data_IF_746691303441
#
_entry.id   IF_746691303441
#
_cell.length_a   1.000
_cell.length_b   1.000
_cell.length_c   1.000
_cell.angle_alpha   90.00
_cell.angle_beta   90.00
_cell.angle_gamma   90.00
#
_symmetry.space_group_name_H-M   'P 1'
#
loop_
_entity.id
_entity.type
_entity.pdbx_description
1 polymer ?
#
# COMPACT_ATOMS: atom_id res chain seq x y z
N UNK A 1 19.39 -43.22 -23.55
CA UNK A 1 18.01 -42.89 -24.93
C UNK A 1 16.42 -42.64 -24.55
N UNK A 2 15.92 -43.80 -24.67
CA UNK A 2 14.46 -43.93 -24.39
C UNK A 2 14.30 -43.39 -22.75
N UNK A 3 14.70 -43.30 -21.63
CA UNK A 3 14.58 -43.21 -20.78
C UNK A 3 14.82 -41.45 -19.97
N UNK A 4 15.80 -41.03 -20.70
CA UNK A 4 15.57 -39.31 -20.81
C UNK A 4 14.85 -38.57 -21.45
N UNK A 5 14.19 -39.39 -22.75
CA UNK A 5 13.38 -38.31 -23.48
C UNK A 5 11.85 -38.71 -23.14
N UNK A 6 11.67 -40.16 -22.43
CA UNK A 6 10.46 -40.00 -21.48
C UNK A 6 10.90 -38.69 -20.05
N UNK A 7 11.26 -38.84 -19.27
CA UNK A 7 11.75 -37.95 -18.56
C UNK A 7 11.71 -36.46 -18.78
N UNK A 8 12.63 -36.14 -19.99
CA UNK A 8 11.86 -34.23 -20.55
C UNK A 8 10.60 -34.19 -20.91
N UNK A 9 10.01 -35.03 -21.59
CA UNK A 9 8.25 -34.75 -22.32
C UNK A 9 7.42 -35.14 -20.74
N UNK A 10 7.94 -35.42 -19.46
CA UNK A 10 7.65 -35.50 -18.21
C UNK A 10 7.74 -33.50 -17.86
N UNK A 11 8.60 -33.45 -17.87
CA UNK A 11 9.40 -32.46 -17.30
C UNK A 11 8.98 -30.91 -17.92
N UNK A 12 8.98 -31.34 -19.33
CA UNK A 12 7.85 -30.22 -19.91
C UNK A 12 6.69 -29.93 -19.97
N UNK A 13 5.81 -30.78 -19.83
CA UNK A 13 4.34 -30.87 -19.24
C UNK A 13 4.45 -30.72 -17.97
N UNK A 14 4.79 -30.73 -16.89
CA UNK A 14 4.88 -30.25 -15.42
C UNK A 14 5.20 -28.75 -15.76
N UNK A 15 6.41 -28.42 -16.43
CA UNK A 15 6.38 -26.73 -16.73
C UNK A 15 5.57 -26.47 -17.44
N UNK A 16 4.19 -26.53 -18.29
CA UNK A 16 3.70 -26.21 -19.03
C UNK A 16 1.70 -25.98 -18.33
N UNK A 17 2.18 -27.07 -17.71
CA UNK A 17 1.15 -26.63 -16.16
C UNK A 17 1.45 -25.92 -15.16
N UNK A 18 2.48 -25.46 -14.73
CA UNK A 18 3.28 -24.18 -13.91
C UNK A 18 2.73 -23.14 -14.59
N UNK A 19 3.14 -22.44 -15.96
CA UNK A 19 3.30 -21.49 -17.16
C UNK A 19 1.74 -21.42 -17.23
N UNK A 20 0.61 -22.32 -17.25
CA UNK A 20 -0.29 -21.87 -17.39
C UNK A 20 -1.23 -21.55 -15.83
N UNK A 21 -1.08 -22.29 -15.07
CA UNK A 21 -1.15 -22.04 -14.13
C UNK A 21 -0.83 -20.86 -13.54
N UNK A 22 0.24 -20.27 -13.66
CA UNK A 22 0.86 -18.72 -13.18
C UNK A 22 0.19 -17.79 -13.81
N UNK A 23 0.33 -18.20 -15.34
CA UNK A 23 -1.09 -16.81 -16.44
C UNK A 23 -1.85 -16.79 -16.07
N UNK A 24 -2.88 -18.12 -15.38
CA UNK A 24 -3.99 -17.86 -14.74
C UNK A 24 -3.91 -16.77 -13.63
N UNK A 25 -3.04 -16.86 -12.91
CA UNK A 25 -2.99 -16.18 -11.10
C UNK A 25 -2.86 -14.57 -11.91
N UNK A 26 -2.48 -14.38 -13.17
CA UNK A 26 -1.52 -13.25 -13.02
C UNK A 26 -2.95 -12.56 -13.59
N UNK A 27 -3.72 -13.39 -14.51
CA UNK A 27 -4.83 -12.58 -15.30
C UNK A 27 -5.89 -12.28 -14.06
N UNK A 28 -6.14 -13.08 -13.17
CA UNK A 28 -6.87 -12.88 -11.68
C UNK A 28 -6.31 -11.61 -10.88
N UNK A 29 -5.50 -12.04 -10.76
CA UNK A 29 -4.62 -10.54 -10.02
C UNK A 29 -5.05 -9.31 -11.08
N UNK A 30 -4.95 -8.61 -11.92
CA UNK A 30 -5.05 -7.92 -13.19
C UNK A 30 -6.44 -7.70 -13.03
N UNK A 31 -7.72 -8.65 -12.94
CA UNK A 31 -9.26 -8.29 -12.68
C UNK A 31 -9.29 -7.54 -11.47
N UNK A 32 -8.87 -8.07 -10.25
CA UNK A 32 -8.61 -7.67 -9.32
C UNK A 32 -8.40 -5.71 -8.96
N UNK A 33 -7.43 -5.87 -9.78
CA UNK A 33 -6.43 -4.41 -9.80
C UNK A 33 -7.22 -3.87 -10.57
N UNK A 34 -7.48 -3.62 -11.53
CA UNK A 34 -8.80 -3.50 -12.87
C UNK A 34 -9.96 -2.88 -11.87
N UNK A 35 -10.49 -3.63 -11.07
CA UNK A 35 -11.47 -3.35 -10.24
C UNK A 35 -11.31 -2.49 -9.26
N UNK A 36 -10.42 -2.85 -8.45
CA UNK A 36 -10.24 -1.67 -7.24
C UNK A 36 -9.72 -0.39 -8.18
N UNK A 37 -9.19 0.14 -9.25
CA UNK A 37 -9.07 1.33 -9.84
C UNK A 37 -9.81 1.81 -10.03
N UNK A 38 -10.59 1.24 -10.65
CA UNK A 38 -12.15 1.56 -11.26
C UNK A 38 -12.70 2.31 -9.75
N UNK A 39 -12.99 1.31 -8.92
CA UNK A 39 -13.87 1.72 -7.95
C UNK A 39 -13.11 3.34 -6.81
N UNK A 40 -12.00 2.97 -6.90
CA UNK A 40 -11.06 4.27 -6.77
C UNK A 40 -11.30 5.13 -7.97
N UNK A 41 -11.12 5.33 -8.73
CA UNK A 41 -11.56 6.56 -9.54
C UNK A 41 -12.66 6.67 -9.76
N UNK A 42 -14.19 5.97 -9.42
CA UNK A 42 -15.44 6.71 -9.58
C UNK A 42 -15.80 7.26 -8.00
N UNK A 43 -14.91 6.55 -6.58
CA UNK A 43 -14.86 7.44 -6.28
C UNK A 43 -14.13 8.60 -5.53
N UNK A 44 -12.79 8.93 -6.40
CA UNK A 44 -12.24 10.11 -6.37
C UNK A 44 -13.20 11.46 -7.39
N UNK A 45 -13.78 10.94 -8.58
CA UNK A 45 -14.85 11.75 -9.44
C UNK A 45 -15.97 12.23 -8.20
N UNK A 46 -17.16 11.11 -8.02
CA UNK A 46 -17.71 11.34 -6.78
C UNK A 46 -17.46 12.42 -5.60
N UNK A 47 -16.38 12.21 -5.21
CA UNK A 47 -15.59 13.66 -4.04
C UNK A 47 -15.59 14.86 -4.89
N UNK A 48 -15.13 15.08 -6.04
CA UNK A 48 -14.96 15.89 -6.80
C UNK A 48 -15.98 16.85 -7.22
N UNK A 49 -16.72 16.41 -7.75
CA UNK A 49 -18.38 16.35 -7.56
C UNK A 49 -18.85 17.10 -6.73
N UNK A 50 -18.62 16.55 -5.10
CA UNK A 50 -19.05 17.46 -4.00
C UNK A 50 -18.33 18.60 -3.90
N UNK A 51 -17.21 18.50 -4.27
CA UNK A 51 -16.18 19.58 -3.89
C UNK A 51 -17.38 20.72 -4.76
N UNK A 52 -17.23 20.44 -6.08
CA UNK A 52 -18.02 21.46 -6.93
C UNK A 52 -19.26 22.49 -6.80
N UNK A 53 -20.19 21.24 -5.78
CA UNK A 53 -21.40 21.27 -5.26
C UNK A 53 -21.49 22.44 -4.37
N UNK A 54 -20.34 21.69 -3.34
CA UNK A 54 -20.01 22.67 -1.77
C UNK A 54 -19.53 24.61 -2.02
N UNK A 55 -18.54 24.62 -3.18
CA UNK A 55 -18.40 25.32 -3.63
C UNK A 55 -19.30 26.63 -4.10
N UNK A 56 -20.29 26.15 -5.09
CA UNK A 56 -21.54 26.52 -5.74
C UNK A 56 -22.23 26.78 -4.74
N UNK A 57 -22.68 26.20 -3.27
CA UNK A 57 -23.82 26.36 -2.46
C UNK A 57 -23.38 27.92 -1.16
N UNK A 58 -24.32 28.40 -1.32
CA UNK A 58 -24.05 29.89 -0.19
C UNK A 58 -24.47 29.90 1.46
N UNK A 59 -23.39 29.26 1.55
CA UNK A 59 -23.53 28.83 3.08
C UNK A 59 -22.71 29.60 3.75
N UNK A 60 -22.37 29.50 5.49
CA UNK A 60 -21.73 30.00 6.33
C UNK A 60 -20.02 29.39 5.51
N UNK A 61 -18.94 30.31 5.71
CA UNK A 61 -17.64 30.65 5.69
C UNK A 61 -17.21 29.27 6.18
N UNK A 62 -17.77 29.36 7.29
CA UNK A 62 -16.49 28.18 8.00
C UNK A 62 -17.17 26.75 7.76
N UNK A 63 -18.60 26.75 7.81
CA UNK A 63 -18.93 25.34 7.69
C UNK A 63 -18.45 25.02 5.87
N UNK A 64 -18.46 26.01 4.94
CA UNK A 64 -17.96 25.22 3.76
C UNK A 64 -16.17 25.25 3.82
N UNK A 65 -15.77 25.99 4.71
CA UNK A 65 -13.92 25.57 4.66
C UNK A 65 -14.08 23.93 5.15
N UNK A 66 -14.74 24.00 6.62
CA UNK A 66 -15.32 22.26 7.11
C UNK A 66 -14.94 21.63 5.98
N UNK A 67 -16.25 21.33 5.55
CA UNK A 67 -16.81 20.64 4.28
C UNK A 67 -15.65 20.20 3.39
N UNK A 68 -15.20 21.30 2.77
CA UNK A 68 -14.27 21.34 1.78
C UNK A 68 -13.01 20.27 1.81
N UNK A 69 -12.41 21.16 3.01
CA UNK A 69 -10.91 20.25 3.94
C UNK A 69 -11.59 18.98 4.51
N UNK A 70 -12.54 18.63 4.19
CA UNK A 70 -13.21 17.03 4.77
C UNK A 70 -12.72 16.40 3.37
N UNK A 71 -13.41 16.77 1.85
CA UNK A 71 -13.66 16.27 1.15
C UNK A 71 -12.19 16.23 0.38
N UNK A 72 -11.36 16.81 0.32
CA UNK A 72 -9.95 17.02 0.51
C UNK A 72 -8.99 16.13 0.95
N UNK A 73 -9.26 16.00 2.30
CA UNK A 73 -8.38 14.80 3.38
C UNK A 73 -8.74 13.41 2.53
N UNK A 74 -10.23 13.46 2.25
CA UNK A 74 -10.60 12.05 1.11
C UNK A 74 -10.07 11.78 0.08
N UNK A 75 -9.63 12.53 -0.60
CA UNK A 75 -9.26 12.92 -1.84
C UNK A 75 -7.62 12.44 -2.05
N UNK A 76 -7.34 12.86 -0.30
CA UNK A 76 -5.64 12.83 -0.57
C UNK A 76 -5.36 11.20 -0.04
N UNK A 77 -6.48 11.20 0.84
CA UNK A 77 -6.88 9.24 1.16
C UNK A 77 -6.25 8.21 0.08
N UNK A 78 -7.24 8.66 -0.55
CA UNK A 78 -7.66 8.42 -1.89
C UNK A 78 -6.22 7.53 -3.01
N UNK A 79 -5.20 9.19 -2.91
CA UNK A 79 -4.40 8.89 -3.58
C UNK A 79 -3.26 8.71 -3.05
N UNK A 80 -3.07 7.87 -1.89
CA UNK A 80 -2.34 7.02 -1.09
C UNK A 80 -2.67 5.69 -1.32
N UNK A 81 -3.88 5.50 -1.10
CA UNK A 81 -4.72 4.27 -1.43
C UNK A 81 -3.48 4.05 -2.68
N UNK A 82 -4.05 4.16 -3.82
CA UNK A 82 -3.43 4.22 -5.08
C UNK A 82 -2.38 4.10 -5.58
N UNK A 83 -1.61 5.02 -4.50
CA UNK A 83 0.19 4.88 -4.93
C UNK A 83 0.70 4.11 -4.00
N UNK A 84 0.00 3.21 -2.72
CA UNK A 84 0.80 2.35 -2.01
C UNK A 84 -0.12 0.87 -2.63
N UNK A 85 -1.27 0.84 -3.26
CA UNK A 85 -1.83 -0.19 -3.46
C UNK A 85 -2.66 -1.29 -2.60
N UNK A 86 -3.20 -0.20 -1.76
CA UNK A 86 -4.01 -0.21 -0.48
C UNK A 86 -5.11 0.39 -0.22
N UNK A 87 -5.82 -0.56 0.70
CA UNK A 87 -7.20 0.13 1.60
C UNK A 87 -6.73 0.86 2.78
N UNK A 88 -7.34 1.86 2.99
CA UNK A 88 -6.74 3.25 3.86
C UNK A 88 -7.95 3.26 4.57
N UNK A 89 -8.06 3.22 6.14
CA UNK A 89 -8.48 4.54 6.70
C UNK A 89 -8.29 5.74 7.07
N UNK A 90 -9.01 7.01 7.14
CA UNK A 90 -8.34 8.35 6.77
C UNK A 90 -6.93 8.50 8.29
N UNK A 91 -7.60 7.43 9.15
CA UNK A 91 -6.21 7.49 10.29
C UNK A 91 -4.76 6.58 9.67
N UNK A 92 -4.98 6.13 8.97
CA UNK A 92 -3.95 5.25 8.03
C UNK A 92 -3.22 6.60 7.17
N UNK A 93 -3.97 7.12 6.42
CA UNK A 93 -3.73 8.35 5.92
C UNK A 93 -3.29 9.54 6.62
N UNK A 94 -3.64 10.00 7.11
CA UNK A 94 -3.04 11.08 8.25
C UNK A 94 -1.55 10.54 8.78
N UNK A 95 -1.73 9.03 9.10
CA UNK A 95 -0.32 8.53 9.64
C UNK A 95 0.68 8.39 8.62
N UNK A 96 0.22 7.87 7.16
CA UNK A 96 1.42 8.37 5.71
C UNK A 96 1.79 9.32 5.44
N UNK A 97 0.99 10.50 5.92
CA UNK A 97 1.34 11.76 4.78
C UNK A 97 2.26 12.90 6.68
N UNK A 98 2.10 12.33 7.28
CA UNK A 98 2.60 12.25 8.71
C UNK A 98 4.24 12.08 8.53
N UNK A 99 3.97 10.45 8.41
CA UNK A 99 5.42 9.67 8.40
C UNK A 99 6.32 10.24 7.41
N UNK A 100 5.55 10.39 5.57
CA UNK A 100 6.48 10.92 4.84
C UNK A 100 6.95 12.47 5.27
N UNK A 101 6.19 13.64 5.80
CA UNK A 101 6.65 14.74 6.18
C UNK A 101 7.84 15.01 7.19
N UNK A 102 7.71 13.25 7.76
CA UNK A 102 9.13 13.23 9.28
C UNK A 102 9.83 13.00 8.50
N UNK A 103 9.88 12.10 7.51
CA UNK A 103 10.70 11.30 7.09
C UNK A 103 10.62 11.12 5.18
N UNK A 104 10.90 12.31 4.55
CA UNK A 104 10.81 12.42 3.20
C UNK A 104 11.57 11.43 2.37
N UNK A 105 12.85 10.61 2.85
CA UNK A 105 13.87 9.63 2.20
C UNK A 105 12.71 8.03 2.17
N UNK A 106 11.64 8.03 3.10
CA UNK A 106 11.20 6.42 2.51
C UNK A 106 10.38 6.26 1.22
N UNK A 107 10.78 5.36 0.52
CA UNK A 107 9.79 5.30 -0.68
C UNK A 107 8.88 4.46 -0.47
N UNK A 108 7.69 4.64 -1.75
CA UNK A 108 6.46 3.64 -1.42
C UNK A 108 6.07 2.49 -0.93
N UNK A 109 7.42 1.61 -1.30
CA UNK A 109 7.95 0.62 -0.54
C UNK A 109 7.95 0.18 0.98
N UNK A 110 9.01 1.34 1.19
CA UNK A 110 8.88 1.50 2.80
C UNK A 110 7.87 1.95 3.72
N UNK A 111 6.70 3.11 2.89
CA UNK A 111 5.98 3.44 3.53
C UNK A 111 4.92 2.83 3.54
N UNK A 112 4.58 1.57 2.73
CA UNK A 112 3.83 0.41 2.41
C UNK A 112 3.97 -0.61 3.70
N UNK A 113 5.37 -1.10 3.94
CA UNK A 113 5.89 -1.52 4.63
C UNK A 113 5.33 -1.09 6.21
N UNK A 114 5.77 -0.06 6.06
CA UNK A 114 5.65 0.66 7.76
C UNK A 114 4.03 0.95 8.25
N UNK A 115 2.84 0.88 7.24
CA UNK A 115 1.95 0.95 7.72
C UNK A 115 1.47 -0.83 7.96
N UNK A 116 1.77 -1.66 7.15
CA UNK A 116 1.48 -3.11 7.64
C UNK A 116 2.38 -3.42 9.23
N UNK A 117 3.41 -2.87 9.70
CA UNK A 117 4.02 -2.86 11.15
C UNK A 117 3.35 -2.28 11.74
N UNK A 118 3.17 -0.59 11.59
CA UNK A 118 1.58 -0.24 12.21
C UNK A 118 0.87 -1.27 12.78
N UNK A 119 0.06 -1.77 11.39
CA UNK A 119 -1.05 -2.60 11.55
C UNK A 119 -1.09 -4.43 12.19
N UNK A 120 0.13 -4.23 12.73
CA UNK A 120 0.50 -5.40 13.20
C UNK A 120 0.63 -6.83 12.53
N UNK A 121 1.22 -6.46 11.13
CA UNK A 121 1.04 -7.75 10.54
C UNK A 121 2.67 -8.65 10.69
N UNK A 122 2.52 -9.62 10.30
CA UNK A 122 3.71 -10.58 10.91
C UNK A 122 4.65 -10.55 9.40
N UNK A 123 5.69 -10.36 9.97
CA UNK A 123 7.15 -10.30 9.24
C UNK A 123 7.22 -11.15 7.92
N UNK A 124 6.58 -12.23 8.03
CA UNK A 124 6.74 -12.61 6.73
C UNK A 124 5.16 -13.00 5.88
N UNK A 125 4.47 -12.59 6.59
CA UNK A 125 3.30 -11.99 5.27
C UNK A 125 3.79 -10.47 5.18
N UNK A 126 4.12 -10.07 5.66
CA UNK A 126 4.56 -8.43 4.61
C UNK A 126 5.59 -8.75 3.79
N UNK A 127 6.87 -9.94 4.51
CA UNK A 127 7.95 -10.08 2.94
C UNK A 127 7.24 -11.00 1.69
N UNK A 128 5.93 -11.80 2.00
CA UNK A 128 5.31 -12.31 1.27
C UNK A 128 4.45 -11.23 0.05
N UNK A 129 4.07 -10.13 0.89
CA UNK A 129 2.80 -9.31 -0.03
C UNK A 129 4.01 -8.10 -0.58
N UNK A 130 5.22 -8.27 -0.22
CA UNK A 130 5.89 -7.27 -1.02
C UNK A 130 7.02 -8.20 -1.67
N UNK A 131 6.82 -9.41 -2.11
CA UNK A 131 7.67 -10.27 -2.73
C UNK A 131 9.17 -10.13 -2.59
N UNK A 132 9.26 -10.32 -1.68
CA UNK A 132 10.86 -10.60 -0.82
C UNK A 132 10.78 -11.97 -0.19
N UNK A 133 12.20 -11.98 0.54
CA UNK A 133 12.70 -13.16 1.51
C UNK A 133 12.32 -12.82 2.94
N UNK A 134 12.15 -13.64 3.49
CA UNK A 134 12.49 -12.78 4.96
C UNK A 134 13.98 -12.23 5.46
N UNK A 135 14.71 -13.12 5.11
CA UNK A 135 16.77 -11.84 4.78
C UNK A 135 16.27 -10.66 4.22
N UNK A 136 15.66 -10.50 2.82
CA UNK A 136 15.56 -9.61 2.19
C UNK A 136 14.63 -8.51 2.94
N UNK A 137 13.41 -8.89 4.11
CA UNK A 137 13.06 -8.09 4.62
C UNK A 137 14.23 -7.43 6.14
N UNK A 138 14.87 -8.46 6.34
CA UNK A 138 15.94 -7.90 7.20
C UNK A 138 16.71 -6.76 6.64
N UNK A 139 17.22 -6.79 5.49
CA UNK A 139 17.78 -6.05 5.05
C UNK A 139 17.40 -4.55 4.61
N UNK A 140 15.98 -4.59 4.16
CA UNK A 140 15.11 -3.25 4.50
C UNK A 140 14.78 -2.67 5.87
N UNK A 141 14.45 -3.54 6.88
CA UNK A 141 14.16 -3.36 7.82
C UNK A 141 15.77 -2.62 8.57
N UNK A 142 16.89 -3.00 8.51
CA UNK A 142 18.28 -2.47 8.81
C UNK A 142 17.90 -0.56 7.96
N UNK A 143 17.59 -0.14 6.70
CA UNK A 143 17.60 0.51 5.91
C UNK A 143 16.44 1.28 6.50
N UNK A 144 15.17 1.15 6.92
CA UNK A 144 14.72 1.81 7.46
C UNK A 144 14.82 2.55 8.71
N UNK A 145 15.64 1.37 9.49
CA UNK A 145 15.91 1.78 11.11
C UNK A 145 16.90 2.85 10.82
N UNK A 146 17.95 3.21 10.49
CA UNK A 146 18.89 4.31 9.69
C UNK A 146 18.07 5.55 9.01
N UNK A 147 17.10 5.29 8.19
CA UNK A 147 16.14 6.41 7.36
C UNK A 147 15.11 6.92 8.40
N UNK A 148 14.84 6.03 9.43
CA UNK A 148 13.81 6.85 10.20
C UNK A 148 14.71 7.53 11.65
N UNK A 149 16.00 7.34 11.55
CA UNK A 149 16.88 7.88 12.78
C UNK A 149 17.06 7.31 14.25
N UNK A 150 16.88 5.64 14.06
CA UNK A 150 16.40 5.06 15.14
C UNK A 150 17.91 4.81 15.84
N UNK A 151 17.41 4.73 17.30
CA UNK A 151 18.85 4.31 17.86
C UNK A 151 19.18 2.83 17.85
N UNK A 152 20.31 2.23 18.24
CA UNK A 152 20.68 0.47 18.06
C UNK A 152 19.31 -0.52 19.06
N UNK A 153 18.49 0.24 19.86
CA UNK A 153 17.66 -0.54 20.81
C UNK A 153 16.32 0.17 20.60
N UNK A 154 16.28 0.61 19.54
CA UNK A 154 14.68 1.80 19.29
C UNK A 154 14.49 0.27 18.65
N UNK A 155 13.03 0.35 18.85
CA UNK A 155 11.72 -0.70 17.92
C UNK A 155 11.25 0.19 16.68
N UNK A 156 11.39 -0.49 15.24
CA UNK A 156 10.51 0.49 14.35
C UNK A 156 9.11 0.35 14.69
N UNK A 157 8.07 -0.87 15.33
CA UNK A 157 7.51 -0.67 15.64
C UNK A 157 6.51 0.22 16.61
N UNK A 158 7.46 0.33 17.59
CA UNK A 158 7.12 1.14 18.83
C UNK A 158 6.99 2.83 17.77
N UNK A 159 8.36 2.89 17.52
CA UNK A 159 8.43 4.35 17.30
C UNK A 159 7.33 4.48 15.72
N UNK A 160 6.82 3.78 15.30
CA UNK A 160 5.65 3.92 14.29
C UNK A 160 4.14 3.79 14.72
N UNK A 161 4.24 3.23 15.92
CA UNK A 161 2.84 3.02 17.16
C UNK A 161 3.05 4.50 17.42
N UNK A 162 4.28 4.98 18.36
CA UNK A 162 4.02 6.40 18.93
C UNK A 162 3.83 7.81 17.36
N UNK A 163 4.10 7.91 16.40
CA UNK A 163 3.78 8.66 15.93
C UNK A 163 2.52 8.71 15.01
N UNK A 164 1.52 7.42 15.06
CA UNK A 164 0.27 7.77 14.96
C UNK A 164 -0.33 7.79 16.11
N UNK A 165 -0.53 7.57 17.56
CA UNK A 165 -1.15 8.50 18.37
C UNK A 165 -1.05 9.94 18.62
N UNK A 166 0.08 10.49 17.99
CA UNK A 166 0.37 12.05 18.73
C UNK A 166 -0.91 12.87 17.91
N UNK A 167 -1.68 13.68 18.58
CA UNK A 167 -2.70 14.60 17.84
C UNK A 167 -2.42 15.86 17.77
#
# INVERSE_FOLDING_TARGET
>A
MKTEAVQNKKSTLDFEKEIAALTTRVATQDMELTRVSTAIAEKTNALRNLLDQIHALEIDATVKRHMTDSCLSLIETETIEKRLNIELTETDSFFLSRLQKKHPNLNQRELRISLLVKLNYDTIDIARSVGISTRGMESIRYRMHKKLGLGKHQSIKTYLSDLSVTF
#
